data_IF_251431751495
#
_entry.id   IF_251431751495
#
_cell.length_a   1.000
_cell.length_b   1.000
_cell.length_c   1.000
_cell.angle_alpha   90.00
_cell.angle_beta   90.00
_cell.angle_gamma   90.00
#
_symmetry.space_group_name_H-M   'P 1'
#
loop_
_entity.id
_entity.type
_entity.pdbx_description
1 polymer ?
#
# COMPACT_ATOMS: atom_id res chain seq x y z
N UNK A 1 -34.96 -36.90 -22.00
CA UNK A 1 -33.99 -37.59 -22.24
C UNK A 1 -32.23 -36.58 -22.67
N UNK A 2 -31.81 -36.86 -21.49
CA UNK A 2 -30.14 -36.28 -21.26
C UNK A 2 -29.59 -36.40 -22.62
N UNK A 3 -28.99 -34.58 -23.40
CA UNK A 3 -27.50 -34.89 -23.84
C UNK A 3 -26.24 -34.99 -22.89
N UNK A 4 -25.30 -35.42 -22.92
CA UNK A 4 -23.93 -35.60 -22.21
C UNK A 4 -22.86 -34.95 -23.51
N UNK A 5 -22.02 -34.13 -23.14
CA UNK A 5 -20.78 -33.90 -23.75
C UNK A 5 -19.95 -34.38 -22.85
N UNK A 6 -19.07 -35.18 -23.26
CA UNK A 6 -17.50 -35.49 -22.24
C UNK A 6 -16.69 -35.15 -23.48
N UNK A 7 -15.71 -34.37 -23.18
CA UNK A 7 -14.56 -33.73 -23.42
C UNK A 7 -13.30 -34.94 -23.42
N UNK A 8 -13.10 -35.59 -24.45
CA UNK A 8 -11.50 -35.98 -24.38
C UNK A 8 -10.40 -35.67 -24.66
N UNK A 9 -9.51 -35.12 -23.98
CA UNK A 9 -8.23 -34.19 -24.20
C UNK A 9 -7.29 -35.51 -24.66
N UNK A 10 -6.97 -36.05 -25.80
CA UNK A 10 -5.95 -36.77 -26.02
C UNK A 10 -4.37 -36.28 -25.67
N UNK A 11 -3.87 -37.19 -25.23
CA UNK A 11 -2.36 -36.67 -25.11
C UNK A 11 -1.83 -37.66 -26.26
N UNK A 12 -0.83 -37.02 -26.78
CA UNK A 12 -0.09 -37.49 -27.78
C UNK A 12 1.23 -36.91 -28.17
N UNK A 13 2.11 -37.09 -27.56
CA UNK A 13 3.77 -36.63 -27.44
C UNK A 13 4.09 -38.09 -28.66
N UNK A 14 4.94 -37.33 -30.07
CA UNK A 14 5.98 -38.21 -30.61
C UNK A 14 6.46 -37.20 -31.43
N UNK A 15 7.32 -36.88 -31.79
CA UNK A 15 8.61 -36.96 -32.40
C UNK A 15 8.86 -35.14 -33.45
N UNK A 16 9.60 -34.55 -33.50
CA UNK A 16 10.38 -33.35 -33.83
C UNK A 16 10.56 -33.95 -35.34
N UNK A 17 10.51 -33.16 -36.41
CA UNK A 17 11.13 -32.86 -37.71
C UNK A 17 10.89 -31.83 -37.99
N UNK A 18 11.83 -31.50 -39.13
CA UNK A 18 11.92 -29.80 -39.39
C UNK A 18 10.92 -29.81 -40.91
N UNK A 19 10.11 -28.89 -40.74
CA UNK A 19 10.17 -27.34 -41.82
C UNK A 19 8.90 -26.45 -41.23
N UNK A 20 9.35 -25.13 -41.98
CA UNK A 20 8.60 -23.95 -42.52
C UNK A 20 8.42 -22.75 -40.70
N UNK A 21 8.84 -21.81 -41.43
CA UNK A 21 8.35 -20.58 -41.61
C UNK A 21 7.70 -20.15 -40.46
N UNK A 22 7.12 -19.38 -39.72
CA UNK A 22 6.20 -19.08 -38.51
C UNK A 22 4.89 -18.59 -40.03
N UNK A 23 4.04 -18.84 -39.68
CA UNK A 23 2.59 -18.44 -40.50
C UNK A 23 2.14 -17.07 -40.39
N UNK A 24 2.44 -16.31 -41.34
CA UNK A 24 2.63 -14.65 -40.90
C UNK A 24 1.12 -14.21 -40.31
N UNK A 25 -0.35 -14.93 -40.74
CA UNK A 25 -1.54 -15.10 -40.80
C UNK A 25 -1.68 -15.07 -39.31
N UNK A 26 -1.37 -16.50 -38.50
CA UNK A 26 -1.37 -17.11 -37.63
C UNK A 26 -0.74 -15.98 -36.75
N UNK A 27 0.46 -14.95 -36.70
CA UNK A 27 1.10 -13.88 -36.06
C UNK A 27 0.41 -12.97 -35.98
N UNK A 28 -0.45 -12.50 -37.41
CA UNK A 28 -1.22 -11.55 -37.47
C UNK A 28 -2.63 -11.61 -36.90
N UNK A 29 -3.22 -12.82 -36.82
CA UNK A 29 -4.47 -13.02 -36.13
C UNK A 29 -3.93 -13.25 -34.50
N UNK A 30 -3.24 -13.87 -34.36
CA UNK A 30 -2.84 -13.69 -32.44
C UNK A 30 -2.74 -12.14 -32.15
N UNK A 31 -1.63 -11.37 -33.34
CA UNK A 31 -1.83 -10.26 -32.79
C UNK A 31 -3.25 -8.96 -32.57
N UNK A 32 -4.05 -9.35 -33.54
CA UNK A 32 -5.07 -8.66 -33.53
C UNK A 32 -5.91 -9.00 -32.97
N UNK A 33 -6.09 -10.27 -32.42
CA UNK A 33 -6.49 -10.62 -30.93
C UNK A 33 -5.99 -9.44 -29.72
N UNK A 34 -4.80 -9.56 -29.56
CA UNK A 34 -4.19 -8.72 -28.75
C UNK A 34 -4.48 -7.69 -28.56
N UNK A 35 -4.49 -7.37 -29.86
CA UNK A 35 -4.59 -5.47 -30.25
C UNK A 35 -6.01 -4.95 -29.50
N UNK A 36 -7.07 -6.49 -30.33
CA UNK A 36 -8.35 -6.15 -29.98
C UNK A 36 -8.34 -6.30 -28.07
N UNK A 37 -8.04 -7.20 -27.30
CA UNK A 37 -8.07 -7.18 -25.61
C UNK A 37 -7.73 -5.88 -25.28
N UNK A 38 -6.39 -5.24 -25.75
CA UNK A 38 -5.61 -4.21 -25.42
C UNK A 38 -6.85 -2.27 -25.98
N UNK A 39 -7.51 -2.85 -26.56
CA UNK A 39 -8.50 -2.07 -27.26
C UNK A 39 -9.80 -1.85 -25.75
N UNK A 40 -10.19 -3.17 -25.73
CA UNK A 40 -11.13 -2.96 -24.44
C UNK A 40 -10.56 -2.63 -23.28
N UNK A 41 -9.13 -3.09 -22.44
CA UNK A 41 -8.81 -2.77 -21.59
C UNK A 41 -8.81 -0.95 -21.72
N UNK A 42 -8.11 -0.59 -22.76
CA UNK A 42 -8.01 1.25 -22.79
C UNK A 42 -9.53 1.59 -22.37
N UNK A 43 -10.70 0.89 -22.66
CA UNK A 43 -12.21 1.65 -22.67
C UNK A 43 -12.19 1.64 -21.18
N UNK A 44 -11.77 0.72 -19.83
CA UNK A 44 -11.61 0.81 -18.43
C UNK A 44 -10.85 1.93 -18.23
N UNK A 45 -10.03 2.35 -18.31
CA UNK A 45 -8.96 3.50 -18.11
C UNK A 45 -10.16 4.27 -17.76
N UNK A 46 -10.65 5.00 -16.66
CA UNK A 46 -11.94 6.27 -15.99
C UNK A 46 -11.04 7.34 -16.42
N UNK A 47 -11.32 8.77 -16.53
CA UNK A 47 -10.92 9.83 -16.25
C UNK A 47 -10.86 10.20 -14.60
N UNK A 48 -9.32 11.10 -15.27
CA UNK A 48 -9.13 11.35 -13.69
C UNK A 48 -9.37 12.06 -12.50
N UNK A 49 -10.48 12.81 -12.72
CA UNK A 49 -11.56 13.47 -11.99
C UNK A 49 -12.41 12.53 -11.39
N UNK A 50 -12.38 11.17 -12.20
CA UNK A 50 -13.31 10.07 -11.00
C UNK A 50 -13.06 9.36 -9.95
N UNK A 51 -10.96 9.41 -9.79
CA UNK A 51 -10.52 8.99 -8.72
C UNK A 51 -10.02 10.34 -8.54
N UNK A 52 -11.32 10.48 -6.95
CA UNK A 52 -10.74 11.23 -5.48
C UNK A 52 -9.43 11.69 -5.62
N UNK A 53 -9.31 12.65 -5.15
CA UNK A 53 -7.41 12.81 -4.36
C UNK A 53 -7.34 13.01 -2.71
N UNK A 54 -6.07 12.98 -2.48
CA UNK A 54 -6.09 13.38 -0.85
C UNK A 54 -6.10 14.62 -0.73
N UNK A 55 -6.27 15.76 0.11
CA UNK A 55 -6.14 16.67 0.76
C UNK A 55 -4.56 16.44 0.84
N UNK A 56 -3.80 17.23 0.65
CA UNK A 56 -2.28 18.32 0.87
C UNK A 56 -1.99 19.60 1.17
N UNK A 57 -1.10 19.28 2.18
CA UNK A 57 -0.82 20.47 3.23
C UNK A 57 1.00 20.50 2.32
N UNK A 58 0.91 22.11 2.28
CA UNK A 58 2.45 22.10 1.29
C UNK A 58 3.77 22.07 2.93
N UNK A 59 5.16 21.66 1.68
CA UNK A 59 5.97 21.70 2.75
C UNK A 59 6.17 23.09 3.77
N UNK A 60 5.85 24.42 3.10
CA UNK A 60 5.66 25.29 3.78
C UNK A 60 4.87 25.84 5.14
N UNK A 61 3.56 24.99 4.67
CA UNK A 61 2.26 24.98 5.91
C UNK A 61 3.23 24.09 7.06
N UNK A 62 3.85 22.87 6.31
CA UNK A 62 4.58 21.33 7.41
C UNK A 62 5.91 21.98 8.07
N UNK A 63 6.45 22.78 7.82
CA UNK A 63 7.47 24.16 8.20
C UNK A 63 6.87 24.94 9.74
N UNK A 64 5.95 25.55 9.01
CA UNK A 64 5.03 26.83 10.07
C UNK A 64 4.74 26.52 11.10
N UNK A 65 3.92 24.95 10.68
CA UNK A 65 3.27 24.02 12.08
C UNK A 65 4.05 23.36 13.45
N UNK A 66 5.19 23.31 12.48
CA UNK A 66 6.55 22.56 13.46
C UNK A 66 6.85 23.41 14.28
N UNK A 67 7.45 24.95 14.04
CA UNK A 67 7.69 26.00 14.44
C UNK A 67 6.34 26.02 15.94
N UNK A 68 5.34 25.99 15.70
CA UNK A 68 3.80 26.28 17.08
C UNK A 68 3.60 24.64 17.78
N UNK A 69 4.39 23.60 17.34
CA UNK A 69 3.91 22.69 18.02
C UNK A 69 4.80 22.66 19.41
N UNK A 70 4.50 23.16 20.58
CA UNK A 70 5.08 23.15 21.89
C UNK A 70 4.41 21.97 22.36
N UNK A 71 4.99 21.62 23.22
CA UNK A 71 5.15 20.48 23.97
C UNK A 71 4.96 20.91 25.45
N UNK A 72 3.47 21.07 25.46
CA UNK A 72 2.93 20.84 26.53
C UNK A 72 2.92 20.04 27.43
N UNK A 73 4.11 18.74 27.76
CA UNK A 73 4.26 17.58 28.23
C UNK A 73 5.63 17.61 28.79
N UNK A 74 6.76 18.96 28.76
CA UNK A 74 7.30 18.80 28.99
C UNK A 74 8.31 19.13 30.46
N UNK A 75 7.11 18.77 31.35
CA UNK A 75 8.00 18.09 32.50
C UNK A 75 8.47 16.94 33.26
N UNK A 76 9.88 16.71 32.78
CA UNK A 76 10.57 15.29 33.04
C UNK A 76 10.65 14.85 31.50
N UNK A 77 12.12 14.97 30.97
CA UNK A 77 13.04 14.72 31.24
C UNK A 77 14.25 15.15 30.26
N UNK A 78 16.03 14.78 30.81
CA UNK A 78 16.88 15.37 29.95
C UNK A 78 16.60 14.88 28.89
N UNK A 79 17.25 15.48 27.66
CA UNK A 79 17.48 15.27 26.13
C UNK A 79 18.45 13.98 26.70
N UNK A 80 18.45 12.51 26.00
CA UNK A 80 19.33 11.71 26.02
C UNK A 80 19.95 11.74 24.74
N UNK A 81 20.88 12.21 24.21
CA UNK A 81 21.68 11.85 23.21
C UNK A 81 21.29 10.41 22.21
N UNK A 82 21.45 10.70 20.76
CA UNK A 82 20.94 9.72 19.89
C UNK A 82 21.76 8.57 20.49
N UNK A 83 20.59 7.37 20.45
CA UNK A 83 21.39 6.24 20.59
C UNK A 83 21.57 5.63 19.35
N UNK A 84 22.96 4.93 19.65
CA UNK A 84 23.52 4.62 18.66
C UNK A 84 22.86 3.00 18.10
N UNK A 85 22.67 2.35 17.04
CA UNK A 85 22.91 1.42 16.30
C UNK A 85 22.26 0.18 17.28
N UNK A 86 23.46 0.05 18.15
CA UNK A 86 23.46 -1.20 19.33
C UNK A 86 23.17 -0.72 20.22
N UNK A 87 22.56 0.13 20.58
CA UNK A 87 21.65 0.25 21.99
C UNK A 87 19.77 -0.15 21.34
N UNK A 88 19.72 -0.41 20.60
CA UNK A 88 18.68 -0.72 19.46
C UNK A 88 18.02 -1.88 19.84
N UNK A 89 19.33 -2.89 19.89
CA UNK A 89 19.29 -4.44 19.33
C UNK A 89 18.68 -4.92 21.36
N UNK A 90 19.54 -3.90 21.95
CA UNK A 90 19.14 -3.96 23.58
C UNK A 90 17.27 -4.41 23.64
N UNK A 91 16.56 -3.39 22.80
CA UNK A 91 15.21 -3.51 23.70
C UNK A 91 14.19 -4.32 23.06
N UNK A 92 14.51 -5.35 22.30
CA UNK A 92 13.88 -6.56 21.53
C UNK A 92 13.39 -7.34 23.28
N UNK A 93 11.82 -6.48 22.98
CA UNK A 93 10.51 -7.51 23.68
C UNK A 93 10.53 -8.96 23.36
N UNK A 94 9.89 -8.73 22.06
CA UNK A 94 9.99 -10.53 21.11
C UNK A 94 11.64 -11.22 20.70
N UNK A 95 11.78 -12.00 20.26
CA UNK A 95 13.09 -13.18 20.58
C UNK A 95 13.03 -13.22 19.44
N UNK A 96 12.47 -12.90 18.23
CA UNK A 96 12.55 -13.14 17.13
C UNK A 96 12.03 -12.30 16.34
N UNK A 97 12.30 -11.06 15.77
CA UNK A 97 11.65 -9.92 15.10
C UNK A 97 11.56 -10.40 13.49
N UNK A 98 10.60 -10.46 13.41
CA UNK A 98 10.80 -10.33 11.20
C UNK A 98 11.57 -8.83 11.07
N UNK A 99 12.14 -9.11 10.08
CA UNK A 99 12.77 -8.02 9.00
C UNK A 99 12.10 -7.57 8.08
N UNK A 100 11.39 -5.95 7.86
CA UNK A 100 10.75 -5.61 6.99
C UNK A 100 12.29 -4.74 6.23
N UNK A 101 12.27 -5.77 5.06
CA UNK A 101 13.10 -4.78 4.21
C UNK A 101 12.99 -4.02 3.36
N UNK A 102 14.07 -2.78 2.91
CA UNK A 102 13.82 -1.94 1.62
C UNK A 102 14.03 -2.75 0.82
N UNK A 103 13.11 -2.57 -0.67
CA UNK A 103 12.87 -2.94 -1.69
C UNK A 103 13.97 -3.47 -2.30
N UNK A 104 14.82 -2.23 -2.39
CA UNK A 104 16.35 -2.29 -3.18
C UNK A 104 17.51 -3.52 -2.45
N UNK A 105 17.35 -3.43 -0.88
CA UNK A 105 18.10 -4.61 -0.26
C UNK A 105 17.45 -5.62 -0.63
N UNK A 106 16.05 -6.06 -0.74
CA UNK A 106 15.68 -7.29 -0.84
C UNK A 106 16.60 -7.95 -2.19
N UNK A 107 16.42 -9.47 -2.25
CA UNK A 107 17.10 -10.64 -2.90
C UNK A 107 16.16 -10.67 -4.28
N UNK A 108 16.56 -11.03 -5.02
CA UNK A 108 15.48 -10.63 -6.10
C UNK A 108 14.35 -11.89 -6.85
N UNK A 109 14.93 -13.17 -5.51
CA UNK A 109 13.76 -13.95 -5.53
C UNK A 109 13.35 -13.57 -3.90
N UNK A 110 12.74 -13.00 -3.25
CA UNK A 110 12.11 -12.52 -2.27
C UNK A 110 11.31 -11.58 -2.66
N UNK A 111 11.89 -10.27 -4.03
CA UNK A 111 10.69 -9.33 -4.43
C UNK A 111 9.77 -10.31 -5.17
N UNK A 112 10.21 -11.46 -6.10
CA UNK A 112 9.59 -12.16 -7.03
C UNK A 112 8.69 -12.83 -5.75
N UNK A 113 9.21 -13.35 -5.10
CA UNK A 113 7.92 -14.81 -4.23
C UNK A 113 7.10 -13.49 -3.11
N UNK A 114 7.11 -12.49 -3.21
CA UNK A 114 6.30 -11.15 -2.59
C UNK A 114 4.93 -10.99 -3.73
N UNK A 115 5.54 -10.32 -4.78
CA UNK A 115 5.02 -10.09 -5.59
C UNK A 115 3.57 -11.45 -6.07
N UNK A 116 4.04 -12.49 -6.41
CA UNK A 116 3.73 -13.50 -6.76
C UNK A 116 2.63 -14.55 -5.38
N UNK A 117 2.57 -13.72 -4.41
CA UNK A 117 2.09 -13.86 -3.15
C UNK A 117 0.73 -13.07 -3.77
N UNK A 118 1.46 -11.76 -3.80
CA UNK A 118 0.17 -10.89 -3.67
C UNK A 118 -1.33 -11.46 -4.87
N UNK A 119 -0.26 -11.79 -6.52
CA UNK A 119 -1.11 -12.33 -7.26
C UNK A 119 -1.75 -13.25 -7.05
N UNK A 120 -1.53 -14.45 -5.99
CA UNK A 120 -2.05 -15.19 -5.55
C UNK A 120 -3.29 -15.03 -4.62
N UNK A 121 -3.68 -13.97 -3.91
CA UNK A 121 -4.90 -13.44 -3.22
C UNK A 121 -5.85 -12.65 -4.20
N UNK A 122 -4.87 -12.46 -5.61
CA UNK A 122 -5.84 -12.03 -6.23
C UNK A 122 -7.06 -12.77 -7.32
N UNK A 123 -5.96 -13.73 -7.48
CA UNK A 123 -6.52 -14.95 -7.95
C UNK A 123 -7.23 -16.12 -7.20
N UNK A 124 -7.47 -15.55 -5.82
CA UNK A 124 -8.46 -16.63 -5.14
C UNK A 124 -9.88 -15.88 -5.05
N UNK A 125 -10.63 -17.27 -5.18
CA UNK A 125 -11.98 -16.47 -4.59
C UNK A 125 -12.18 -15.44 -3.46
N UNK A 126 -13.10 -14.87 -3.68
CA UNK A 126 -13.44 -13.87 -2.54
C UNK A 126 -14.16 -14.66 -1.32
N UNK A 127 -14.10 -14.12 -0.46
CA UNK A 127 -14.80 -14.52 1.02
C UNK A 127 -16.22 -14.59 0.84
N UNK A 128 -17.03 -13.96 0.03
CA UNK A 128 -18.12 -13.46 0.30
C UNK A 128 -18.92 -12.62 0.77
N UNK A 129 -18.46 -12.24 1.88
CA UNK A 129 -18.56 -10.75 2.79
C UNK A 129 -18.84 -10.06 2.39
N UNK A 130 -17.79 -9.40 1.77
CA UNK A 130 -17.51 -8.55 1.41
C UNK A 130 -18.15 -8.16 -0.60
N UNK A 131 -19.62 -6.97 -0.73
CA UNK A 131 -19.71 -7.23 -2.03
C UNK A 131 -19.43 -6.11 -2.39
N UNK A 132 -18.74 -6.06 -3.86
CA UNK A 132 -19.02 -6.75 -5.22
C UNK A 132 -17.61 -7.41 -5.17
N UNK A 133 -16.38 -7.48 -4.12
CA UNK A 133 -15.53 -8.42 -4.59
C UNK A 133 -15.96 -9.89 -5.57
N UNK A 134 -14.10 -9.53 -5.70
CA UNK A 134 -14.13 -10.55 -7.16
C UNK A 134 -13.02 -11.36 -6.60
N UNK A 135 -12.56 -11.05 -5.42
CA UNK A 135 -11.11 -11.81 -5.23
C UNK A 135 -10.84 -11.56 -4.19
N UNK A 136 -9.94 -12.68 -3.13
CA UNK A 136 -9.58 -12.22 -1.41
C UNK A 136 -9.26 -10.87 -1.77
N UNK A 137 -8.09 -10.22 -2.38
CA UNK A 137 -7.44 -9.02 -2.59
C UNK A 137 -8.21 -8.00 -2.36
N UNK A 138 -9.63 -8.18 -3.26
CA UNK A 138 -10.89 -7.06 -3.29
C UNK A 138 -11.06 -6.69 -2.11
N UNK A 139 -11.65 -8.29 -1.30
CA UNK A 139 -12.18 -8.08 -0.10
C UNK A 139 -11.08 -7.19 0.82
N UNK A 140 -9.99 -7.17 0.98
CA UNK A 140 -9.42 -6.51 1.34
C UNK A 140 -9.19 -5.08 1.58
N UNK A 141 -9.31 -4.45 -0.15
CA UNK A 141 -9.71 -2.91 -1.10
C UNK A 141 -11.02 -3.08 -0.16
N UNK A 142 -11.96 -3.30 -0.42
CA UNK A 142 -13.27 -3.56 0.35
C UNK A 142 -13.17 -2.84 1.82
N UNK A 143 -12.87 -3.34 2.45
CA UNK A 143 -12.64 -3.21 4.05
C UNK A 143 -11.89 -2.02 4.18
N UNK A 144 -11.07 -1.41 3.42
CA UNK A 144 -10.55 0.16 3.55
C UNK A 144 -11.10 1.09 2.68
N UNK A 145 -12.53 0.46 1.76
CA UNK A 145 -13.35 1.79 1.07
C UNK A 145 -14.51 1.91 2.09
N UNK A 146 -14.61 0.48 2.95
CA UNK A 146 -16.00 1.10 3.94
C UNK A 146 -15.24 1.86 5.51
N UNK A 147 -14.21 1.44 5.38
CA UNK A 147 -13.62 2.36 6.39
C UNK A 147 -13.23 3.68 6.51
N UNK A 148 -12.92 4.02 5.10
CA UNK A 148 -12.22 5.18 4.34
C UNK A 148 -12.62 6.54 5.97
N UNK A 149 -13.69 6.88 5.91
CA UNK A 149 -14.19 8.04 6.91
C UNK A 149 -14.18 7.58 8.52
N UNK A 150 -13.32 6.76 8.69
CA UNK A 150 -12.86 6.61 10.40
C UNK A 150 -11.68 6.12 10.01
N UNK A 151 -10.72 5.89 9.00
CA UNK A 151 -9.36 5.94 8.92
C UNK A 151 -8.62 6.78 8.77
N UNK A 152 -9.17 7.67 7.78
CA UNK A 152 -8.83 9.08 7.31
C UNK A 152 -9.18 10.23 8.12
N UNK A 153 -8.26 11.60 7.85
CA UNK A 153 -8.63 12.48 8.65
C UNK A 153 -8.93 12.54 10.19
N UNK A 154 -8.00 11.20 10.77
CA UNK A 154 -8.64 10.84 11.89
C UNK A 154 -7.35 10.37 12.42
N UNK A 155 -7.15 10.70 14.17
CA UNK A 155 -6.53 9.84 14.79
C UNK A 155 -5.86 8.45 14.83
N UNK A 156 -7.12 7.71 13.99
CA UNK A 156 -7.10 6.35 13.62
C UNK A 156 -5.95 5.61 12.87
N UNK A 157 -5.52 7.14 11.65
CA UNK A 157 -4.50 6.79 10.44
C UNK A 157 -3.70 5.84 10.53
N UNK A 158 -2.84 6.40 11.61
CA UNK A 158 -1.47 5.55 11.93
C UNK A 158 -1.46 4.13 12.09
N UNK A 159 -1.84 4.19 13.57
CA UNK A 159 -2.64 2.97 13.99
C UNK A 159 -3.47 2.10 13.06
N UNK A 160 -4.42 2.17 12.65
CA UNK A 160 -5.14 1.17 11.36
C UNK A 160 -4.41 0.99 10.13
N UNK A 161 -3.69 2.11 9.62
CA UNK A 161 -3.01 1.79 8.27
C UNK A 161 -1.43 1.27 9.10
N UNK A 162 -0.87 0.77 10.12
CA UNK A 162 0.06 -0.26 10.62
C UNK A 162 -0.93 -1.67 10.85
N UNK A 163 -1.69 -1.59 11.52
CA UNK A 163 -2.71 -2.44 11.65
C UNK A 163 -3.65 -3.61 10.00
N UNK A 164 -3.22 -2.58 9.12
CA UNK A 164 -3.12 -2.78 8.47
C UNK A 164 -2.88 -3.80 7.05
N UNK A 165 -1.65 -3.46 7.65
CA UNK A 165 -0.52 -3.80 6.84
C UNK A 165 0.48 -4.91 7.10
N UNK A 166 -0.12 -5.27 9.15
CA UNK A 166 -0.44 -6.61 9.77
C UNK A 166 -1.03 -7.58 9.23
N UNK A 167 -2.07 -7.37 8.84
CA UNK A 167 -3.43 -7.90 7.85
C UNK A 167 -3.17 -8.72 6.94
N UNK A 168 -2.76 -7.63 6.04
CA UNK A 168 -2.27 -8.45 4.37
C UNK A 168 -0.87 -9.09 4.92
N UNK A 169 -0.19 -9.08 5.17
CA UNK A 169 1.15 -10.01 5.69
C UNK A 169 0.67 -11.12 6.27
N UNK A 170 -0.30 -11.16 7.01
CA UNK A 170 -1.21 -12.29 7.62
C UNK A 170 -1.54 -13.29 6.41
N UNK A 171 -2.70 -12.64 5.90
CA UNK A 171 -3.45 -12.98 4.80
C UNK A 171 -2.11 -13.63 3.63
N UNK A 172 -1.02 -13.09 3.25
CA UNK A 172 -0.46 -13.21 2.28
C UNK A 172 0.62 -14.59 3.18
N UNK A 173 0.84 -14.67 4.42
CA UNK A 173 1.37 -15.79 4.74
C UNK A 173 0.65 -17.14 5.53
N UNK A 174 -0.41 -17.04 5.57
CA UNK A 174 -1.58 -18.05 5.41
C UNK A 174 -2.37 -18.67 4.54
N UNK A 175 -2.73 -17.70 3.60
CA UNK A 175 -3.81 -18.30 2.41
C UNK A 175 -2.04 -18.68 1.09
N UNK A 176 -1.25 -17.90 1.08
CA UNK A 176 -0.24 -17.66 -0.27
C UNK A 176 0.52 -17.97 0.35
N UNK A 177 1.46 -18.96 1.60
CA UNK A 177 2.28 -19.51 2.02
C UNK A 177 3.64 -18.61 1.65
N UNK A 178 3.09 -17.27 1.75
CA UNK A 178 4.23 -16.37 1.81
C UNK A 178 5.56 -16.45 3.06
N UNK A 179 6.57 -16.47 2.96
CA UNK A 179 7.85 -16.76 3.97
C UNK A 179 9.04 -15.22 3.82
N UNK A 180 9.03 -14.74 3.12
CA UNK A 180 10.29 -13.85 2.91
C UNK A 180 9.67 -12.51 3.79
N UNK A 181 10.87 -11.94 3.69
CA UNK A 181 10.81 -10.40 4.82
C UNK A 181 9.62 -9.75 3.76
N UNK A 182 8.72 -9.03 4.76
CA UNK A 182 7.86 -8.14 3.95
C UNK A 182 8.87 -6.91 3.26
N UNK A 183 8.60 -5.99 2.16
CA UNK A 183 9.01 -5.14 1.43
C UNK A 183 8.40 -3.80 2.02
N UNK A 184 9.24 -2.48 1.97
CA UNK A 184 8.82 -1.35 2.21
C UNK A 184 9.70 -0.67 1.15
N UNK A 185 9.22 0.34 1.11
CA UNK A 185 9.51 1.66 -0.60
C UNK A 185 10.13 2.80 0.38
N UNK A 186 11.88 3.07 -0.05
CA UNK A 186 12.27 4.30 0.27
C UNK A 186 11.96 5.24 -0.51
N UNK A 187 10.37 5.72 -0.23
CA UNK A 187 10.24 7.05 -1.69
C UNK A 187 10.67 8.13 -1.53
N UNK A 188 11.59 9.05 -0.41
CA UNK A 188 12.33 9.63 -0.50
C UNK A 188 13.45 10.26 -1.56
N UNK A 189 14.14 8.42 -1.41
CA UNK A 189 14.87 8.41 -2.61
C UNK A 189 14.84 8.52 -4.27
N UNK A 190 12.84 8.26 -4.31
CA UNK A 190 13.42 8.58 -5.59
C UNK A 190 11.90 9.37 -5.91
N UNK A 191 12.09 10.67 -5.18
CA UNK A 191 11.33 12.17 -4.97
C UNK A 191 11.43 12.43 -6.25
N UNK A 192 10.28 12.63 -7.00
CA UNK A 192 10.53 13.33 -8.25
C UNK A 192 11.12 12.38 -9.87
N UNK A 193 10.77 11.21 -9.39
CA UNK A 193 11.03 10.38 -10.36
C UNK A 193 11.09 8.10 -9.63
N UNK A 194 9.63 9.02 -9.46
CA UNK A 194 9.15 7.59 -8.83
C UNK A 194 9.16 5.96 -9.97
N UNK A 195 8.61 6.50 -10.96
CA UNK A 195 9.14 5.38 -12.44
C UNK A 195 10.52 4.59 -12.50
N UNK A 196 11.51 5.53 -12.08
CA UNK A 196 12.59 4.77 -11.74
C UNK A 196 13.07 3.86 -10.65
N UNK A 197 11.86 3.91 -9.62
CA UNK A 197 12.20 3.39 -8.55
C UNK A 197 12.64 1.74 -8.67
N UNK A 198 12.60 1.38 -9.48
CA UNK A 198 13.00 -0.67 -9.72
C UNK A 198 11.98 -1.45 -9.00
N UNK A 199 10.67 -0.50 -8.98
CA UNK A 199 9.13 -0.93 -8.42
C UNK A 199 8.27 -1.46 -10.14
N UNK A 200 8.78 -0.65 -10.41
CA UNK A 200 7.46 -0.64 -11.68
C UNK A 200 8.38 -0.63 -12.83
N UNK A 201 8.59 -2.60 -13.03
CA UNK A 201 9.08 -2.91 -14.02
C UNK A 201 8.07 -4.67 -14.43
N UNK A 202 8.42 -4.86 -15.82
CA UNK A 202 7.97 -5.87 -16.20
C UNK A 202 7.67 -7.53 -15.32
N UNK A 203 8.63 -7.24 -14.51
CA UNK A 203 8.95 -8.26 -13.33
C UNK A 203 8.31 -8.11 -12.44
N UNK A 204 7.82 -6.94 -12.03
CA UNK A 204 7.19 -6.54 -10.67
C UNK A 204 5.70 -6.08 -10.63
N UNK A 205 5.86 -4.79 -10.58
CA UNK A 205 4.50 -4.00 -9.94
C UNK A 205 3.89 -3.68 -11.96
N UNK A 206 4.85 -3.51 -12.94
CA UNK A 206 4.55 -3.10 -14.08
C UNK A 206 4.58 -1.80 -14.15
N UNK A 207 4.48 -0.71 -15.65
CA UNK A 207 4.81 0.13 -15.40
C UNK A 207 4.19 1.43 -14.57
N UNK A 208 4.91 2.55 -14.42
CA UNK A 208 4.37 4.01 -14.35
C UNK A 208 4.10 5.31 -14.96
N UNK A 209 3.07 4.76 -16.13
CA UNK A 209 3.10 5.87 -17.19
C UNK A 209 2.79 7.58 -16.93
N UNK A 210 2.51 8.28 -17.60
CA UNK A 210 2.24 9.48 -17.07
C UNK A 210 0.05 9.16 -17.35
N UNK A 211 -0.40 10.43 -17.22
CA UNK A 211 -1.30 10.74 -17.69
C UNK A 211 -2.07 10.56 -19.57
N UNK A 212 -2.68 9.74 -19.79
CA UNK A 212 -3.04 9.92 -21.09
C UNK A 212 -4.09 10.73 -21.44
N UNK A 213 -4.24 11.40 -22.28
CA UNK A 213 -5.21 12.61 -22.45
C UNK A 213 -6.57 12.81 -21.31
N UNK A 214 -6.02 12.95 -20.00
CA UNK A 214 -6.31 13.70 -18.97
C UNK A 214 -7.39 12.17 -18.33
N UNK A 215 -6.67 11.05 -18.89
CA UNK A 215 -7.08 9.25 -18.05
C UNK A 215 -5.92 9.21 -17.91
N UNK A 216 -6.02 7.72 -16.84
CA UNK A 216 -5.37 6.84 -16.11
C UNK A 216 -4.92 5.96 -17.16
N UNK A 217 -3.69 5.40 -17.17
CA UNK A 217 -2.85 4.45 -18.48
C UNK A 217 -3.14 3.16 -17.90
N UNK A 218 -3.96 1.91 -18.08
CA UNK A 218 -4.05 0.67 -17.71
C UNK A 218 -2.55 0.08 -17.64
N UNK A 219 -2.23 -0.98 -16.71
CA UNK A 219 -1.17 -1.18 -16.77
C UNK A 219 -1.54 -3.12 -17.55
N UNK A 220 -0.51 -2.83 -18.25
CA UNK A 220 -0.48 -4.09 -19.60
C UNK A 220 0.52 -5.03 -18.89
N UNK A 221 1.38 -4.44 -18.41
CA UNK A 221 2.76 -5.41 -18.25
C UNK A 221 2.76 -5.35 -16.43
N UNK A 222 4.15 -5.93 -16.34
CA UNK A 222 4.13 -6.48 -15.30
C UNK A 222 2.93 -7.89 -14.63
N UNK A 223 3.40 -8.44 -13.17
CA UNK A 223 2.95 -9.24 -12.31
C UNK A 223 0.99 -8.99 -12.65
N UNK A 224 0.80 -8.02 -12.14
CA UNK A 224 -0.53 -7.29 -12.52
C UNK A 224 -1.24 -6.52 -13.51
N UNK A 225 -0.02 -6.62 -14.87
CA UNK A 225 -1.00 -5.93 -15.74
C UNK A 225 -2.56 -6.87 -16.27
N UNK A 226 -3.37 -6.08 -16.90
CA UNK A 226 -5.14 -6.56 -17.71
C UNK A 226 -5.32 -6.41 -16.21
N UNK A 227 -5.54 -6.63 -14.87
CA UNK A 227 -6.52 -6.41 -13.95
C UNK A 227 -7.20 -5.94 -13.54
N UNK A 228 -8.65 -6.48 -13.92
CA UNK A 228 -9.76 -5.52 -12.64
C UNK A 228 -9.91 -5.60 -11.99
N UNK A 229 -10.06 -4.08 -11.95
CA UNK A 229 -10.56 -3.63 -10.05
C UNK A 229 -12.25 -3.30 -10.31
N UNK A 230 -13.21 -4.06 -9.33
CA UNK A 230 -14.67 -3.76 -8.77
C UNK A 230 -14.79 -3.15 -7.95
N UNK A 231 -13.74 -2.63 -7.20
CA UNK A 231 -13.98 -1.99 -5.70
C UNK A 231 -13.53 -0.24 -6.01
N UNK A 232 -14.36 0.56 -6.44
CA UNK A 232 -14.02 2.01 -6.40
C UNK A 232 -14.29 1.98 -8.06
N UNK A 233 -13.89 3.27 -8.72
CA UNK A 233 -13.20 4.36 -7.84
C UNK A 233 -14.11 5.33 -7.09
N UNK A 234 -13.73 5.52 -5.27
CA UNK A 234 -14.78 6.02 -4.32
C UNK A 234 -15.68 5.10 -3.90
N UNK A 235 -17.01 5.29 -3.88
CA UNK A 235 -18.34 4.11 -3.41
C UNK A 235 -18.60 3.83 -4.82
N UNK A 236 -18.13 3.87 -6.29
CA UNK A 236 -19.03 3.24 -7.03
C UNK A 236 -19.10 2.19 -7.43
N UNK A 237 -18.03 1.73 -7.34
CA UNK A 237 -17.63 -0.01 -7.47
C UNK A 237 -17.99 -0.39 -9.13
N UNK A 238 -17.33 0.68 -9.70
CA UNK A 238 -17.25 0.37 -11.16
C UNK A 238 -16.24 -0.58 -11.60
N UNK A 239 -16.55 -1.35 -12.58
CA UNK A 239 -15.61 -1.63 -13.34
C UNK A 239 -14.21 -1.18 -13.92
N UNK A 240 -13.09 -0.97 -13.45
CA UNK A 240 -12.22 -0.98 -13.88
C UNK A 240 -10.68 -1.64 -14.32
N UNK A 241 -9.71 -0.89 -14.82
CA UNK A 241 -8.71 -1.09 -14.87
C UNK A 241 -7.74 -0.93 -13.69
N UNK A 242 -6.86 -1.79 -13.13
CA UNK A 242 -5.50 -1.15 -12.60
C UNK A 242 -4.85 0.01 -13.55
N UNK A 243 -4.99 0.93 -13.03
CA UNK A 243 -4.09 2.15 -13.85
C UNK A 243 -3.38 3.13 -12.82
N UNK A 244 -2.77 3.98 -13.56
CA UNK A 244 -1.62 4.90 -12.98
C UNK A 244 -1.34 5.92 -14.13
N UNK A 245 -1.00 6.88 -13.14
CA UNK A 245 -1.03 8.32 -14.06
C UNK A 245 0.18 9.07 -13.02
N UNK A 246 1.41 8.94 -13.56
CA UNK A 246 2.58 9.41 -12.32
C UNK A 246 2.16 11.12 -12.83
N UNK A 247 2.40 11.74 -11.57
CA UNK A 247 2.58 13.34 -11.54
C UNK A 247 3.98 13.55 -10.60
N UNK A 248 5.53 13.39 -11.42
CA UNK A 248 6.72 14.01 -10.81
C UNK A 248 6.41 15.26 -9.93
N UNK A 249 5.70 16.31 -10.60
CA UNK A 249 5.35 17.53 -9.48
C UNK A 249 4.77 16.81 -8.22
N UNK A 250 4.10 16.00 -8.04
CA UNK A 250 3.57 15.81 -6.67
C UNK A 250 4.42 14.22 -5.60
N UNK A 251 5.14 14.02 -6.80
CA UNK A 251 6.18 12.67 -6.58
C UNK A 251 7.46 13.61 -5.48
N UNK A 252 7.89 14.58 -5.95
CA UNK A 252 9.23 15.74 -5.69
C UNK A 252 8.27 16.12 -4.42
N UNK A 253 7.18 16.30 -3.49
CA UNK A 253 6.92 16.59 -2.03
C UNK A 253 7.28 15.21 -1.22
N UNK A 254 7.40 14.30 -1.90
CA UNK A 254 7.90 13.06 -1.21
C UNK A 254 9.05 12.91 -0.59
N UNK A 255 9.91 14.09 -0.33
CA UNK A 255 11.24 14.55 -0.31
C UNK A 255 11.25 14.46 1.43
N UNK A 256 13.44 14.70 2.21
CA UNK A 256 13.51 14.03 2.94
C UNK A 256 13.01 15.53 3.34
N UNK A 257 13.20 16.59 3.75
CA UNK A 257 12.56 17.77 4.36
C UNK A 257 11.40 17.59 4.48
N UNK A 258 10.30 17.40 4.23
CA UNK A 258 9.04 17.14 4.09
C UNK A 258 9.08 15.95 5.77
N UNK A 259 9.56 15.16 5.31
CA UNK A 259 10.14 13.57 6.26
C UNK A 259 10.83 13.96 7.53
N UNK A 260 11.15 14.76 7.15
CA UNK A 260 11.85 15.80 8.31
C UNK A 260 10.73 16.41 9.22
N UNK A 261 10.35 17.14 8.58
CA UNK A 261 9.24 18.47 9.27
C UNK A 261 7.95 17.70 9.80
N UNK A 262 7.66 16.72 9.02
CA UNK A 262 6.49 15.71 10.46
C UNK A 262 7.29 15.00 11.40
N UNK A 263 8.56 14.64 11.03
CA UNK A 263 9.27 13.87 12.56
C UNK A 263 9.94 14.76 13.28
N UNK A 264 9.61 15.85 13.10
CA UNK A 264 9.97 17.14 13.93
C UNK A 264 8.83 17.32 15.19
N UNK A 265 7.65 16.97 14.87
CA UNK A 265 6.71 17.51 15.82
C UNK A 265 6.73 16.91 16.81
N UNK A 266 6.20 17.11 18.28
CA UNK A 266 5.89 16.78 19.52
C UNK A 266 5.00 15.87 19.36
N UNK A 267 3.60 16.41 19.46
CA UNK A 267 2.41 15.22 19.48
C UNK A 267 2.57 14.36 18.70
N UNK A 268 1.32 13.19 19.06
CA UNK A 268 0.88 12.37 17.80
C UNK A 268 0.24 12.53 17.20
N UNK A 269 -0.73 13.32 17.60
CA UNK A 269 -1.65 14.47 16.77
C UNK A 269 -1.12 15.18 15.41
N UNK A 270 -0.30 16.22 15.82
CA UNK A 270 0.74 17.05 14.63
C UNK A 270 1.35 16.08 14.09
N UNK A 271 2.10 14.77 14.28
CA UNK A 271 2.97 14.51 13.57
C UNK A 271 2.19 13.36 12.81
N UNK A 272 0.83 13.01 12.99
CA UNK A 272 0.04 12.04 12.25
C UNK A 272 -0.63 12.79 11.15
N UNK A 273 -1.28 14.24 11.31
CA UNK A 273 -1.69 14.87 10.34
C UNK A 273 -0.54 15.46 9.30
N UNK A 274 0.50 16.03 10.17
CA UNK A 274 1.69 16.33 8.99
C UNK A 274 1.27 15.26 8.30
N UNK A 275 1.97 13.69 8.50
CA UNK A 275 2.06 12.64 7.85
C UNK A 275 1.21 12.44 6.58
N UNK A 276 -0.33 12.48 7.14
CA UNK A 276 -1.19 12.11 6.44
C UNK A 276 -1.41 12.90 5.35
N UNK A 277 -1.21 14.37 5.20
CA UNK A 277 -1.65 15.49 4.71
C UNK A 277 -0.42 15.59 4.06
N UNK A 278 1.25 15.62 4.31
CA UNK A 278 1.96 15.65 3.19
C UNK A 278 2.42 13.93 2.76
N UNK A 279 3.67 13.46 2.81
CA UNK A 279 4.23 12.30 2.16
C UNK A 279 3.45 11.36 1.89
N UNK A 280 2.51 11.03 2.73
CA UNK A 280 1.13 10.24 2.13
C UNK A 280 0.70 10.58 1.17
N UNK A 281 -0.39 11.74 0.88
CA UNK A 281 -1.05 12.52 0.40
C UNK A 281 0.07 12.65 -1.21
N UNK A 282 1.00 12.95 -0.99
CA UNK A 282 1.55 13.13 -2.32
C UNK A 282 2.04 11.83 -2.61
N UNK A 283 2.58 11.13 -2.34
CA UNK A 283 2.85 9.49 -2.72
C UNK A 283 1.69 8.64 -3.38
N UNK A 284 0.49 8.83 -2.71
CA UNK A 284 -0.74 8.37 -3.10
C UNK A 284 -0.95 9.15 -4.65
N UNK A 285 -1.04 10.79 -4.88
CA UNK A 285 -2.09 11.69 -5.51
C UNK A 285 -1.00 11.54 -6.75
N UNK A 286 0.65 11.30 -6.73
CA UNK A 286 1.89 10.80 -7.42
C UNK A 286 1.96 9.96 -8.13
N UNK A 287 1.43 8.85 -7.67
CA UNK A 287 1.45 7.48 -8.70
C UNK A 287 0.17 7.89 -9.08
N UNK A 288 -0.92 8.25 -8.98
CA UNK A 288 -2.30 8.97 -9.93
C UNK A 288 -3.29 7.59 -9.82
N UNK A 289 -4.32 7.82 -10.70
CA UNK A 289 -5.16 7.49 -10.97
C UNK A 289 -5.94 6.56 -9.65
N UNK A 290 -5.73 4.87 -9.55
CA UNK A 290 -6.03 4.23 -8.79
C UNK A 290 -5.46 4.26 -7.40
N UNK A 291 -3.99 4.74 -6.99
CA UNK A 291 -3.58 5.74 -6.13
C UNK A 291 -3.93 6.43 -5.75
N UNK A 292 -4.46 7.46 -6.38
CA UNK A 292 -4.95 9.33 -5.86
C UNK A 292 -6.55 8.37 -4.94
N UNK A 293 -6.71 7.51 -5.75
CA UNK A 293 -8.68 7.27 -5.03
C UNK A 293 -8.29 6.60 -3.84
N UNK A 294 -8.99 7.94 -2.67
CA UNK A 294 -8.75 7.88 -1.37
C UNK A 294 -9.05 6.44 -0.78
N UNK A 295 -10.75 6.03 -1.43
CA UNK A 295 -10.85 4.81 -0.50
C UNK A 295 -10.69 3.36 -1.45
N UNK A 296 -10.68 3.50 -2.93
CA UNK A 296 -10.09 2.46 -3.49
C UNK A 296 -8.73 2.09 -3.81
N UNK A 297 -7.68 2.67 -3.22
CA UNK A 297 -6.09 2.93 -2.99
C UNK A 297 -5.94 1.76 -3.02
N UNK A 298 -6.41 1.06 -2.28
CA UNK A 298 -5.10 -0.12 -2.03
C UNK A 298 -5.31 -1.37 -3.50
N UNK A 299 -6.08 -1.01 -4.17
CA UNK A 299 -6.31 -1.99 -5.28
C UNK A 299 -5.17 -2.10 -6.40
N UNK A 300 -4.04 -0.83 -5.85
CA UNK A 300 -2.86 -1.09 -6.63
C UNK A 300 -2.21 -1.58 -5.52
N UNK A 301 -1.57 -2.67 -5.33
CA UNK A 301 -0.35 -3.31 -5.21
C UNK A 301 0.67 -2.61 -4.45
N UNK A 302 1.03 -1.56 -5.58
CA UNK A 302 2.09 -0.78 -4.35
C UNK A 302 1.66 0.18 -3.26
N UNK A 303 0.32 0.38 -2.21
CA UNK A 303 -0.22 0.55 -1.35
C UNK A 303 0.72 0.41 -0.26
N UNK A 304 0.83 -1.22 -0.63
CA UNK A 304 1.32 -2.16 0.60
C UNK A 304 2.74 -1.62 0.73
N UNK A 305 3.43 -0.89 -0.01
CA UNK A 305 4.71 -0.61 0.24
C UNK A 305 5.10 1.14 0.32
N UNK A 306 4.30 1.57 0.18
CA UNK A 306 3.97 2.99 0.43
C UNK A 306 3.28 2.94 2.11
N UNK A 307 2.63 2.38 2.12
CA UNK A 307 2.36 2.34 3.99
C UNK A 307 3.50 1.81 4.84
N UNK A 308 4.14 0.68 4.17
CA UNK A 308 5.41 0.48 4.46
C UNK A 308 6.59 1.72 5.31
N UNK A 309 6.48 3.19 3.79
CA UNK A 309 7.16 3.81 4.29
C UNK A 309 6.15 4.92 5.36
N UNK A 310 5.11 5.01 4.90
CA UNK A 310 4.66 5.93 5.85
C UNK A 310 4.31 5.05 7.53
N UNK A 311 4.23 4.04 7.60
CA UNK A 311 4.38 3.17 9.34
C UNK A 311 6.04 3.22 9.28
N UNK A 312 7.16 3.44 8.43
CA UNK A 312 8.65 3.63 9.07
C UNK A 312 8.85 5.18 9.36
N UNK A 313 8.14 5.64 8.72
CA UNK A 313 8.18 7.03 9.27
C UNK A 313 7.63 7.64 10.44
N UNK A 314 6.42 7.17 10.27
CA UNK A 314 6.06 6.60 12.54
C UNK A 314 6.56 6.26 12.86
N UNK A 315 7.53 4.97 13.22
CA UNK A 315 8.30 4.55 13.72
C UNK A 315 9.81 5.42 14.07
N UNK A 316 10.10 5.99 12.93
CA UNK A 316 11.54 7.00 13.22
C UNK A 316 10.83 8.37 14.58
N UNK A 317 9.96 8.82 14.37
CA UNK A 317 8.95 9.38 15.25
C UNK A 317 9.36 8.74 16.56
N UNK A 318 8.63 7.96 16.84
CA UNK A 318 8.29 6.92 17.97
C UNK A 318 9.74 7.15 18.64
N UNK A 319 10.71 6.74 18.30
CA UNK A 319 12.08 6.22 18.87
C UNK A 319 13.20 7.13 18.71
N UNK A 320 11.97 8.11 18.68
CA UNK A 320 13.17 10.02 19.20
C UNK A 320 12.88 9.97 20.86
N UNK A 321 11.55 9.35 20.76
CA UNK A 321 11.19 9.25 22.65
C UNK A 321 10.27 8.27 22.97
N UNK A 322 10.70 7.60 24.10
CA UNK A 322 10.17 6.80 24.43
C UNK A 322 8.74 6.64 25.09
N UNK A 323 8.32 8.15 25.02
CA UNK A 323 6.85 8.49 25.63
C UNK A 323 6.16 7.70 24.58
N UNK A 324 6.51 8.24 23.43
CA UNK A 324 5.32 8.04 22.48
C UNK A 324 5.38 6.72 21.61
N UNK A 325 5.74 5.49 22.16
CA UNK A 325 5.40 4.06 22.59
C UNK A 325 4.14 3.74 23.08
N UNK A 326 3.43 4.82 24.02
CA UNK A 326 2.96 4.92 24.81
C UNK A 326 1.50 6.00 24.65
N UNK A 327 2.20 6.94 24.23
CA UNK A 327 1.25 8.12 23.87
C UNK A 327 0.39 8.48 22.58
N UNK A 328 -0.48 8.58 22.64
CA UNK A 328 -1.43 8.73 21.50
C UNK A 328 -2.50 9.78 21.63
N UNK A 329 -2.98 10.91 20.58
CA UNK A 329 -4.00 11.60 20.82
C UNK A 329 -5.07 11.67 19.27
N UNK A 330 -5.98 12.90 19.65
CA UNK A 330 -6.28 13.05 18.02
C UNK A 330 -8.07 12.42 18.29
N UNK A 331 -8.84 12.18 17.15
CA UNK A 331 -10.01 11.79 17.04
C UNK A 331 -9.86 10.44 17.04
N UNK A 332 -10.74 9.12 17.36
CA UNK A 332 -10.83 8.15 16.90
C UNK A 332 -11.66 7.44 15.90
N UNK A 333 -12.73 8.86 15.88
CA UNK A 333 -13.89 9.05 14.76
C UNK A 333 -13.74 10.64 14.22
N UNK A 334 -13.40 11.12 13.15
CA UNK A 334 -13.43 12.09 12.62
C UNK A 334 -15.20 12.86 12.57
N UNK A 335 -15.21 14.27 12.99
CA UNK A 335 -16.74 14.82 13.10
C UNK A 335 -17.17 15.31 14.66
N UNK A 336 -18.36 15.98 14.79
CA UNK A 336 -18.92 16.91 15.64
C UNK A 336 -18.90 16.33 17.04
N UNK A 337 -18.39 15.35 17.30
CA UNK A 337 -18.30 14.44 18.65
C UNK A 337 -17.32 14.01 18.95
N UNK A 338 -16.00 13.98 18.22
CA UNK A 338 -14.76 13.91 18.41
C UNK A 338 -14.44 12.44 19.35
N UNK A 339 -14.73 11.68 19.56
CA UNK A 339 -14.17 10.44 20.56
C UNK A 339 -13.20 10.27 20.27
N UNK A 340 -12.46 10.51 21.63
CA UNK A 340 -10.55 10.81 21.82
C UNK A 340 -10.46 8.98 21.68
N UNK A 341 -9.03 8.99 20.59
CA UNK A 341 -7.68 8.18 20.36
C UNK A 341 -7.38 7.54 21.81
N UNK A 342 -7.58 6.34 22.34
CA UNK A 342 -6.98 5.87 23.15
C UNK A 342 -6.36 4.50 22.74
N UNK A 343 -5.56 3.77 23.61
CA UNK A 343 -4.73 2.49 24.05
C UNK A 343 -5.74 1.53 23.88
N UNK A 344 -7.06 1.96 24.27
CA UNK A 344 -7.98 0.74 24.24
C UNK A 344 -9.09 0.64 23.49
N UNK A 345 -9.01 1.96 22.34
CA UNK A 345 -9.86 1.94 20.97
C UNK A 345 -9.49 0.78 20.12
N UNK A 346 -10.44 0.02 19.70
CA UNK A 346 -10.16 -1.06 19.04
C UNK A 346 -10.14 -0.76 17.74
N UNK A 347 -9.44 -1.72 16.71
CA UNK A 347 -8.91 -1.39 15.47
C UNK A 347 -9.90 -2.79 14.59
N UNK A 348 -10.57 -2.33 13.67
CA UNK A 348 -11.52 -3.43 13.01
C UNK A 348 -10.50 -3.41 11.63
N UNK A 349 -10.66 -4.83 11.26
CA UNK A 349 -10.44 -5.30 9.70
C UNK A 349 -12.24 -6.08 9.20
N UNK A 350 -13.05 -5.88 9.56
CA UNK A 350 -14.41 -6.21 9.72
C UNK A 350 -14.42 -7.62 9.49
N UNK A 351 -13.61 -8.20 10.29
CA UNK A 351 -13.52 -9.56 9.84
C UNK A 351 -12.57 -10.49 8.78
N UNK A 352 -11.64 -9.97 8.52
CA UNK A 352 -10.17 -10.02 7.56
C UNK A 352 -9.49 -11.21 8.34
N UNK A 353 -9.14 -10.38 9.63
CA UNK A 353 -8.53 -10.97 10.78
C UNK A 353 -9.12 -10.53 12.17
N UNK A 354 -8.38 -11.17 13.30
CA UNK A 354 -8.65 -10.42 14.80
C UNK A 354 -8.89 -8.93 14.91
N UNK A 355 -9.68 -8.49 15.70
CA UNK A 355 -9.42 -7.11 16.13
C UNK A 355 -8.22 -7.09 16.65
N UNK A 356 -8.20 -5.70 17.30
CA UNK A 356 -6.73 -5.25 18.26
C UNK A 356 -7.01 -4.17 18.50
N UNK A 357 -6.09 -3.86 19.86
CA UNK A 357 -6.36 -2.40 20.19
C UNK A 357 -5.47 -1.75 19.61
N UNK A 358 -5.41 -0.65 19.68
CA UNK A 358 -4.42 0.55 19.28
C UNK A 358 -2.96 0.61 20.19
N UNK A 359 -3.08 0.08 21.66
CA UNK A 359 -1.82 -0.86 22.70
C UNK A 359 -1.81 -1.49 21.68
N UNK A 360 -1.84 -2.99 21.37
CA UNK A 360 -1.48 -3.87 20.95
C UNK A 360 -0.54 -3.11 19.52
N UNK A 361 -0.55 -2.20 19.04
CA UNK A 361 -0.14 -1.97 17.81
C UNK A 361 1.09 -0.82 17.72
N UNK A 362 1.00 0.17 18.74
CA UNK A 362 1.70 1.16 19.26
C UNK A 362 3.47 0.65 19.04
N UNK A 363 3.64 -0.45 19.60
CA UNK A 363 5.18 -0.59 19.51
C UNK A 363 5.09 -1.89 18.94
N UNK A 364 6.26 -1.90 17.86
CA UNK A 364 6.54 -2.82 16.69
C UNK A 364 7.06 -4.05 17.28
N UNK A 365 8.14 -3.48 18.81
CA UNK A 365 8.96 -4.79 18.94
C UNK A 365 7.97 -5.69 19.79
N UNK A 366 7.16 -5.42 20.44
CA UNK A 366 6.23 -5.92 21.47
C UNK A 366 5.55 -7.46 20.87
N UNK A 367 5.54 -8.86 21.64
CA UNK A 367 5.12 -9.99 20.78
C UNK A 367 4.18 -9.86 19.83
N UNK A 368 3.32 -9.22 19.91
CA UNK A 368 2.12 -9.20 18.94
C UNK A 368 2.72 -8.46 17.57
N UNK A 369 3.52 -7.50 17.63
CA UNK A 369 4.10 -7.34 16.13
C UNK A 369 5.38 -7.90 15.81
N UNK A 370 6.23 -7.63 16.93
CA UNK A 370 7.54 -8.40 16.66
C UNK A 370 8.02 -8.06 15.05
N UNK A 371 8.17 -6.96 14.87
CA UNK A 371 8.96 -6.56 13.65
C UNK A 371 9.76 -5.59 13.36
N UNK A 372 10.62 -5.43 12.72
CA UNK A 372 11.61 -3.53 12.46
C UNK A 372 11.88 -4.03 11.09
N UNK A 373 12.51 -2.32 10.72
CA UNK A 373 12.95 -1.82 9.91
C UNK A 373 14.15 -2.21 9.43
N UNK A 374 14.93 -2.19 8.42
CA UNK A 374 16.20 -2.12 8.37
C UNK A 374 16.30 -0.97 7.75
N UNK A 375 17.58 -0.32 8.80
CA UNK A 375 17.81 0.93 9.16
C UNK A 375 19.40 1.58 8.65
#
# INVERSE_FOLDING_TARGET
>A
MRFSVTSRVLYGAAAASALNIPNRGLLDEVKQDLDGLTEDLEQLALPLDMFGKFDTMTLEEAQAGAADDEDTDANNDELSSPASTDEFTAQATCANPRIRVEWRNMRDADKLSFVNAVKCLMEKPPSGNFSPSQSRYEDIVAVHQQMTNRIHMSGLFLPWHRYYTWVFSGLLREECGYTAPLPWWDEVRDAGNFAGSGLFTDEYFGDLPPANGGRGTCIQNGAFGGTILNIGPGASNSPHCLARAVDETQTANVNQAFVDSCNSRNTYSSMESCSEMGPHAYGHNGIGAVMAAVSGSPGDPIFFLHHGFVDRMWRKWQIKDNSRLRNISGCATPGDNCEPLTRDTVLSSMGLRREVTVGQILDIYEPFLCYLYDY
#
